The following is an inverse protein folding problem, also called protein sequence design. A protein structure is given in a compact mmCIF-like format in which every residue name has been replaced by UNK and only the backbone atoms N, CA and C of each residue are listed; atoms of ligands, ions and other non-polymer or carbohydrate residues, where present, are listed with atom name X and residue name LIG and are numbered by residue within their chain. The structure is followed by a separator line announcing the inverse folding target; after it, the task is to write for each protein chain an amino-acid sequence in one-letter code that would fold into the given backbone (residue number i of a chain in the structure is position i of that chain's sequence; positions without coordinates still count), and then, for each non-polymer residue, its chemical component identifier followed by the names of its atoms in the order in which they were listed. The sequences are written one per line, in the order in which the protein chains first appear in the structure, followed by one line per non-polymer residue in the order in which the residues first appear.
data_IF_336069950008
#
_entry.id   IF_336069950008
#
_cell.length_a   1.000
_cell.length_b   1.000
_cell.length_c   1.000
_cell.angle_alpha   90.00
_cell.angle_beta   90.00
_cell.angle_gamma   90.00
#
_symmetry.space_group_name_H-M   'P 1'
#
loop_
_entity.id
_entity.type
_entity.pdbx_description
1 polymer ?
#
# COMPACT_ATOMS: atom_id res chain seq x y z
N UNK A 1 -3.98 -35.35 -1.04
CA UNK A 1 -5.91 -35.02 -0.30
C UNK A 1 -6.42 -33.67 0.03
N UNK A 2 -7.33 -32.87 0.06
CA UNK A 2 -8.56 -32.11 -0.34
C UNK A 2 -7.61 -31.65 1.02
N UNK A 3 -6.99 -30.22 1.90
CA UNK A 3 -6.98 -30.12 2.98
C UNK A 3 -8.15 -29.98 3.74
N UNK A 4 -8.24 -30.12 4.67
CA UNK A 4 -9.39 -30.11 5.76
C UNK A 4 -9.59 -28.57 6.10
N UNK A 5 -10.44 -27.81 6.10
CA UNK A 5 -10.58 -26.52 6.47
C UNK A 5 -10.55 -25.22 5.78
N UNK A 6 -10.86 -24.12 5.84
CA UNK A 6 -10.83 -22.86 4.65
C UNK A 6 -9.23 -23.07 4.69
N UNK A 7 -8.99 -22.06 3.87
CA UNK A 7 -7.26 -21.64 3.09
C UNK A 7 -7.51 -19.95 3.49
N UNK A 8 -6.44 -20.02 3.43
CA UNK A 8 -6.51 -18.14 4.71
C UNK A 8 -4.67 -18.00 3.60
N UNK A 9 -4.73 -16.57 2.65
CA UNK A 9 -3.43 -16.01 1.87
C UNK A 9 -3.12 -14.67 2.40
N UNK A 10 -2.13 -14.04 2.70
CA UNK A 10 -1.45 -12.64 2.56
C UNK A 10 -0.90 -13.01 1.63
N UNK A 11 -0.96 -11.97 0.73
CA UNK A 11 0.08 -11.55 -0.51
C UNK A 11 0.45 -9.68 -0.69
N UNK A 12 1.79 -9.63 -0.87
CA UNK A 12 1.98 -8.63 -1.31
C UNK A 12 1.75 -7.85 -2.52
N UNK A 13 0.14 -7.68 -2.45
CA UNK A 13 0.12 -7.27 -4.12
C UNK A 13 1.09 -5.90 -4.70
N UNK A 14 1.50 -6.25 -6.12
CA UNK A 14 2.21 -4.93 -6.42
C UNK A 14 0.98 -4.22 -7.29
N UNK A 15 1.74 -3.35 -7.76
CA UNK A 15 0.78 -2.57 -8.33
C UNK A 15 0.36 -2.82 -9.79
N UNK A 16 -0.34 -2.20 -10.71
CA UNK A 16 -0.57 -2.98 -11.93
C UNK A 16 -1.75 -3.92 -11.95
N UNK A 17 -1.95 -4.81 -11.13
CA UNK A 17 -2.69 -5.71 -10.41
C UNK A 17 -4.35 -5.18 -9.76
N UNK A 18 -5.57 -5.54 -10.68
CA UNK A 18 -6.83 -6.07 -9.97
C UNK A 18 -7.11 -6.72 -9.04
N UNK A 19 -8.12 -6.05 -8.33
CA UNK A 19 -8.86 -6.68 -7.06
C UNK A 19 -9.56 -7.38 -7.77
N UNK A 20 -9.84 -8.38 -8.54
CA UNK A 20 -11.06 -9.35 -8.79
C UNK A 20 -10.48 -11.02 -8.61
N UNK A 21 -11.51 -11.79 -9.51
CA UNK A 21 -11.37 -12.90 -9.78
C UNK A 21 -11.41 -13.61 -10.87
N UNK A 22 -12.23 -12.33 -11.65
CA UNK A 22 -12.39 -11.98 -12.96
C UNK A 22 -12.45 -10.86 -13.67
N UNK A 23 -11.48 -10.54 -14.57
CA UNK A 23 -11.11 -9.36 -15.45
C UNK A 23 -12.38 -9.61 -16.67
N UNK A 24 -12.95 -8.55 -17.18
CA UNK A 24 -13.67 -7.85 -18.33
C UNK A 24 -12.52 -7.02 -19.14
N UNK A 25 -11.56 -6.66 -18.87
CA UNK A 25 -10.84 -6.00 -19.63
C UNK A 25 -9.22 -6.71 -20.19
N UNK A 26 -9.10 -7.50 -19.60
CA UNK A 26 -7.95 -8.58 -19.67
C UNK A 26 -7.03 -7.86 -18.76
N UNK A 27 -6.95 -7.16 -17.89
CA UNK A 27 -5.94 -6.60 -17.09
C UNK A 27 -5.66 -7.81 -16.25
N UNK A 28 -4.29 -7.85 -15.79
CA UNK A 28 -3.77 -8.61 -14.74
C UNK A 28 -4.82 -8.52 -13.15
N UNK A 29 -4.56 -10.34 -13.12
CA UNK A 29 -5.59 -10.00 -11.55
C UNK A 29 -4.91 -9.98 -10.42
N UNK A 30 -5.63 -10.52 -9.27
CA UNK A 30 -4.53 -11.54 -7.92
C UNK A 30 -4.53 -12.51 -7.51
N UNK A 31 -5.58 -13.09 -8.91
CA UNK A 31 -5.27 -14.20 -8.90
C UNK A 31 -4.37 -14.87 -9.42
N UNK A 32 -3.23 -13.95 -10.58
CA UNK A 32 -2.66 -14.55 -11.54
C UNK A 32 -1.22 -14.71 -10.36
N UNK A 33 -1.68 -14.03 -9.24
CA UNK A 33 -0.36 -13.92 -8.16
C UNK A 33 -0.07 -15.33 -7.60
N UNK A 34 -1.09 -16.33 -7.70
CA UNK A 34 -1.37 -17.35 -7.14
C UNK A 34 -1.67 -18.35 -7.35
N UNK A 35 -0.93 -19.06 -8.39
CA UNK A 35 -1.08 -19.72 -9.24
C UNK A 35 -0.95 -21.40 -9.41
N UNK A 36 -0.36 -21.94 -8.16
CA UNK A 36 -0.30 -22.71 -7.55
C UNK A 36 -1.20 -23.14 -6.33
N UNK A 37 -2.16 -22.33 -6.37
CA UNK A 37 -3.06 -22.19 -5.44
C UNK A 37 -4.25 -23.09 -5.73
N UNK A 38 -4.85 -24.45 -5.72
CA UNK A 38 -5.82 -25.09 -6.70
C UNK A 38 -7.40 -25.51 -6.37
N UNK A 39 -7.41 -23.81 -5.37
CA UNK A 39 -8.34 -23.90 -4.52
C UNK A 39 -9.25 -22.73 -5.09
N UNK A 40 -10.30 -22.64 -5.02
CA UNK A 40 -11.10 -21.18 -4.87
C UNK A 40 -11.44 -20.03 -4.19
N UNK A 41 -10.45 -19.50 -4.07
CA UNK A 41 -10.38 -17.89 -2.89
C UNK A 41 -11.22 -16.57 -3.69
N UNK A 42 -11.07 -15.52 -2.67
CA UNK A 42 -11.55 -14.65 -3.15
C UNK A 42 -11.24 -14.14 -2.46
N UNK A 43 -11.08 -12.55 -3.17
CA UNK A 43 -10.37 -11.60 -2.62
C UNK A 43 -11.26 -10.67 -1.24
N UNK A 44 -10.52 -10.51 -0.31
CA UNK A 44 -10.97 -9.63 1.23
C UNK A 44 -10.79 -8.38 0.82
N UNK A 45 -12.18 -7.37 0.50
CA UNK A 45 -11.71 -6.64 -0.17
C UNK A 45 -11.25 -6.36 -0.96
N UNK A 46 -10.79 -4.62 -1.14
CA UNK A 46 -9.76 -4.41 -2.77
C UNK A 46 -9.05 -3.63 -2.43
N UNK A 47 -7.97 -3.44 -2.74
CA UNK A 47 -7.12 -2.74 -3.24
C UNK A 47 -6.75 -1.79 -4.58
N UNK A 48 -6.80 -0.56 -4.88
CA UNK A 48 -6.77 -0.18 -5.97
C UNK A 48 -5.53 -0.85 -6.91
N UNK A 49 -5.74 -0.89 -8.15
CA UNK A 49 -4.48 -0.98 -8.58
C UNK A 49 -3.68 0.27 -8.71
N UNK A 50 -3.34 1.01 -8.24
CA UNK A 50 -2.47 1.44 -7.75
C UNK A 50 -1.75 2.12 -6.73
N UNK A 51 -2.29 0.92 -6.12
CA UNK A 51 -1.89 0.60 -4.56
C UNK A 51 -1.52 -0.99 -3.94
N UNK A 52 -0.77 -0.30 -3.41
CA UNK A 52 0.32 -2.14 -3.30
C UNK A 52 0.37 -2.44 -1.69
N UNK A 53 0.69 -3.72 -1.15
CA UNK A 53 1.05 -4.20 -0.25
C UNK A 53 -0.28 -5.73 0.28
N UNK A 54 -0.30 -5.60 1.58
CA UNK A 54 -1.11 -6.64 2.27
C UNK A 54 -2.54 -6.48 1.40
N UNK A 55 -2.65 -7.94 1.31
CA UNK A 55 -3.66 -8.17 0.67
C UNK A 55 -4.03 -9.80 1.18
N UNK A 56 -5.37 -10.17 1.36
CA UNK A 56 -5.91 -11.29 2.22
C UNK A 56 -7.20 -11.84 1.13
N UNK A 57 -6.95 -13.31 0.57
CA UNK A 57 -7.26 -13.70 0.24
C UNK A 57 -8.25 -15.46 0.58
N UNK A 58 -9.34 -16.10 1.01
CA UNK A 58 -9.61 -16.91 1.22
C UNK A 58 -11.05 -17.62 0.91
N UNK A 59 -11.14 -18.56 1.03
CA UNK A 59 -12.50 -19.29 0.71
C UNK A 59 -13.39 -19.21 2.17
N UNK A 60 -13.50 -18.49 3.17
CA UNK A 60 -14.13 -18.75 4.47
C UNK A 60 -15.02 -16.99 4.08
N UNK A 61 -16.05 -17.65 3.76
CA UNK A 61 -16.80 -16.18 3.29
C UNK A 61 -16.80 -15.29 4.89
N UNK A 62 -17.39 -16.14 5.76
CA UNK A 62 -17.41 -15.55 7.22
C UNK A 62 -16.44 -14.59 7.59
N UNK A 63 -14.73 -15.06 7.16
CA UNK A 63 -14.10 -14.25 8.02
C UNK A 63 -13.58 -12.76 6.57
N UNK A 64 -13.87 -13.32 5.24
CA UNK A 64 -13.94 -11.89 4.42
C UNK A 64 -15.56 -11.16 4.21
N UNK A 65 -16.69 -11.44 5.04
CA UNK A 65 -17.35 -10.72 5.51
C UNK A 65 -16.96 -9.91 6.77
N UNK A 66 -16.12 -10.46 7.66
CA UNK A 66 -16.19 -9.72 9.11
C UNK A 66 -14.90 -8.68 8.93
N UNK A 67 -13.96 -9.01 7.65
CA UNK A 67 -12.97 -7.72 7.64
C UNK A 67 -13.57 -6.90 6.66
N UNK A 68 -14.65 -7.24 5.82
CA UNK A 68 -14.84 -5.80 5.06
C UNK A 68 -15.86 -4.92 5.32
N UNK A 69 -17.08 -5.72 6.07
CA UNK A 69 -18.52 -4.88 6.24
C UNK A 69 -18.57 -3.77 7.02
N UNK A 70 -18.14 -2.80 6.42
CA UNK A 70 -18.32 -1.36 7.09
C UNK A 70 -18.41 -1.46 8.33
N UNK A 71 -20.01 -2.03 9.11
CA UNK A 71 -20.56 -1.64 10.75
C UNK A 71 -19.02 -2.27 11.48
N UNK A 72 -18.06 -3.54 10.74
CA UNK A 72 -17.60 -3.84 11.71
C UNK A 72 -16.17 -3.11 11.81
N UNK A 73 -15.62 -1.74 11.57
CA UNK A 73 -14.85 -0.81 11.04
C UNK A 73 -13.39 -1.61 11.40
N UNK A 74 -13.24 -2.63 10.62
CA UNK A 74 -11.66 -3.03 10.99
C UNK A 74 -10.90 -2.46 10.62
N UNK A 75 -9.82 -1.99 11.39
CA UNK A 75 -8.76 -1.41 11.23
C UNK A 75 -7.99 -1.65 10.19
N UNK A 76 -7.59 -0.34 8.92
CA UNK A 76 -7.01 -1.04 7.74
C UNK A 76 -5.30 0.05 7.69
N UNK A 77 -4.15 -0.09 7.94
CA UNK A 77 -3.09 0.73 8.14
C UNK A 77 -2.41 0.65 6.94
N UNK A 78 -2.21 1.98 6.52
CA UNK A 78 -1.75 2.41 5.40
C UNK A 78 -0.20 3.21 5.71
N UNK A 79 1.07 3.07 4.64
CA UNK A 79 2.06 3.73 4.46
C UNK A 79 1.91 4.86 3.33
N UNK A 80 2.02 6.00 3.45
CA UNK A 80 1.32 7.25 2.33
C UNK A 80 3.08 7.86 1.89
N UNK A 81 3.48 7.84 0.99
CA UNK A 81 4.74 8.70 0.64
C UNK A 81 3.75 9.58 -0.27
N UNK A 82 3.97 11.25 -0.01
CA UNK A 82 3.75 12.18 -0.41
C UNK A 82 4.40 13.13 -1.41
N UNK A 83 3.90 13.77 -1.98
CA UNK A 83 5.05 14.73 -2.83
C UNK A 83 5.83 15.34 -1.96
N UNK A 84 4.47 16.40 -1.17
CA UNK A 84 5.21 17.63 -1.06
C UNK A 84 5.52 17.14 1.08
N UNK A 85 5.83 18.10 1.65
CA UNK A 85 5.81 17.78 2.79
C UNK A 85 4.39 17.80 4.28
N UNK A 86 4.03 17.69 4.91
CA UNK A 86 2.86 17.60 5.48
C UNK A 86 3.19 18.31 6.72
N UNK A 87 2.10 19.62 6.66
CA UNK A 87 2.20 19.96 7.77
C UNK A 87 1.41 19.31 9.40
N UNK A 88 2.21 20.14 10.17
CA UNK A 88 1.58 19.52 11.35
C UNK A 88 -0.48 19.66 12.14
N UNK A 89 -0.72 20.61 11.42
CA UNK A 89 -1.63 20.97 11.17
C UNK A 89 -2.93 20.14 10.45
N UNK A 90 -1.83 20.07 9.45
CA UNK A 90 -2.70 18.65 8.02
C UNK A 90 -2.78 17.38 9.00
N UNK A 91 -2.09 16.84 9.87
CA UNK A 91 -2.16 15.55 10.46
C UNK A 91 -2.91 15.83 11.44
N UNK A 92 -3.44 16.90 12.11
CA UNK A 92 -4.35 17.56 12.95
C UNK A 92 -5.75 17.19 12.59
N UNK A 93 -5.99 17.68 11.32
CA UNK A 93 -6.96 17.61 10.55
C UNK A 93 -7.05 16.55 9.83
N UNK A 94 -6.55 15.39 9.34
CA UNK A 94 -6.47 14.08 9.50
C UNK A 94 -6.79 13.32 10.21
N UNK A 95 -6.59 13.52 11.57
CA UNK A 95 -7.16 13.00 12.86
C UNK A 95 -8.47 12.92 13.30
N UNK A 96 -9.02 14.44 13.03
CA UNK A 96 -10.63 14.44 13.36
C UNK A 96 -10.60 14.08 12.17
N UNK A 97 -10.77 13.94 10.97
CA UNK A 97 -11.52 13.73 9.89
C UNK A 97 -11.60 15.08 8.77
N UNK A 98 -11.76 14.72 7.60
CA UNK A 98 -11.48 15.19 6.32
C UNK A 98 -13.01 15.60 6.01
N UNK A 99 -13.83 16.55 5.73
CA UNK A 99 -14.77 16.71 4.36
C UNK A 99 -14.44 16.27 2.85
N UNK A 100 -14.83 15.07 2.38
CA UNK A 100 -14.97 14.80 1.14
C UNK A 100 -16.09 15.28 0.65
N UNK A 101 -16.16 14.76 -0.67
CA UNK A 101 -17.56 15.13 -1.81
C UNK A 101 -19.00 14.21 -1.25
N UNK A 102 -18.27 12.90 -0.45
CA UNK A 102 -19.55 11.96 -0.15
C UNK A 102 -19.19 12.17 1.20
N UNK A 103 -19.14 13.48 1.88
CA UNK A 103 -19.35 13.15 3.10
C UNK A 103 -17.75 13.45 4.19
N UNK A 104 -18.06 13.69 4.94
CA UNK A 104 -16.76 13.63 6.49
C UNK A 104 -16.47 12.38 6.49
N UNK A 105 -15.08 12.11 6.64
CA UNK A 105 -14.23 10.69 7.08
C UNK A 105 -14.44 10.43 8.37
N UNK A 106 -14.09 9.36 8.83
CA UNK A 106 -14.15 8.82 9.97
C UNK A 106 -12.25 9.53 10.90
N UNK A 107 -12.36 10.12 12.17
CA UNK A 107 -11.18 9.89 12.28
C UNK A 107 -10.11 9.31 12.11
N UNK A 108 -8.94 9.40 12.17
CA UNK A 108 -8.22 8.79 11.71
C UNK A 108 -6.60 8.39 12.80
N UNK A 109 -5.63 7.37 12.84
CA UNK A 109 -4.50 7.37 13.46
C UNK A 109 -3.32 7.69 12.28
N UNK A 110 -2.73 9.14 12.52
CA UNK A 110 -1.58 9.14 11.88
C UNK A 110 -0.56 9.79 12.30
N UNK A 111 0.52 9.42 11.81
CA UNK A 111 2.00 9.87 12.80
C UNK A 111 3.34 9.59 10.91
N UNK A 112 3.89 10.75 11.37
CA UNK A 112 5.10 10.59 10.79
C UNK A 112 6.25 9.35 10.85
N UNK A 113 7.05 9.30 9.82
CA UNK A 113 7.99 7.65 9.72
C UNK A 113 9.19 8.05 9.74
N UNK A 114 9.43 9.43 8.95
CA UNK A 114 10.83 9.78 8.75
C UNK A 114 10.77 11.23 9.05
N UNK A 115 11.82 12.34 9.27
CA UNK A 115 12.05 13.47 9.50
C UNK A 115 11.59 14.39 8.28
N UNK A 116 11.81 13.52 7.11
CA UNK A 116 11.36 14.04 5.79
C UNK A 116 9.59 14.55 5.54
N UNK A 117 8.84 14.51 6.61
CA UNK A 117 7.64 14.72 6.81
C UNK A 117 6.90 14.66 5.39
N UNK A 118 7.12 13.40 4.68
CA UNK A 118 6.88 12.97 3.20
C UNK A 118 6.15 11.57 3.46
N UNK A 119 6.17 10.93 4.83
CA UNK A 119 6.28 9.41 4.85
C UNK A 119 5.70 9.21 5.58
N UNK A 120 3.87 9.09 5.49
CA UNK A 120 2.96 9.24 6.99
C UNK A 120 2.56 7.49 6.98
N UNK A 121 3.10 7.06 8.34
CA UNK A 121 1.37 6.13 8.38
C UNK A 121 0.22 6.40 8.82
N UNK A 122 -1.32 6.30 8.15
CA UNK A 122 -2.30 6.27 8.58
C UNK A 122 -3.42 4.86 8.52
N UNK A 123 -3.98 5.05 9.36
CA UNK A 123 -4.99 4.05 10.05
C UNK A 123 -6.24 4.02 9.86
N UNK A 124 -7.10 3.69 9.28
CA UNK A 124 -8.37 4.00 9.00
C UNK A 124 -9.61 2.80 9.36
N UNK A 125 -10.88 2.72 9.58
CA UNK A 125 -11.62 1.97 10.40
C UNK A 125 -12.62 2.20 9.20
N UNK A 126 -12.97 2.67 7.95
CA UNK A 126 -13.56 2.89 6.45
C UNK A 126 -12.76 2.60 5.54
N UNK A 127 -13.41 2.49 4.46
CA UNK A 127 -12.93 1.82 3.35
C UNK A 127 -13.55 2.45 2.05
N UNK A 128 -14.03 4.13 1.59
CA UNK A 128 -14.21 4.65 0.80
C UNK A 128 -13.43 4.54 -0.91
N UNK A 129 -14.09 4.58 -1.25
CA UNK A 129 -13.17 4.47 -3.01
C UNK A 129 -12.16 5.56 -2.65
N UNK A 130 -10.83 5.38 -3.07
CA UNK A 130 -9.67 6.41 -2.86
C UNK A 130 -9.78 6.81 -2.00
N UNK A 131 -9.80 6.43 -0.37
CA UNK A 131 -10.35 7.58 0.29
C UNK A 131 -8.86 8.70 0.57
N UNK A 132 -7.95 7.74 1.40
CA UNK A 132 -6.54 8.53 1.49
C UNK A 132 -5.68 9.16 0.43
N UNK A 133 -6.01 8.81 -0.69
CA UNK A 133 -5.87 9.47 -1.85
C UNK A 133 -6.77 11.19 -2.03
N UNK A 134 -8.09 11.23 -1.87
CA UNK A 134 -8.60 11.88 -1.92
C UNK A 134 -8.48 13.03 -0.73
N UNK A 135 -8.64 12.46 0.75
CA UNK A 135 -8.23 13.28 1.78
C UNK A 135 -7.06 14.15 1.86
N UNK A 136 -5.50 13.13 0.85
CA UNK A 136 -4.54 14.09 0.84
C UNK A 136 -4.30 15.40 0.00
N UNK A 137 -5.51 15.19 -1.23
CA UNK A 137 -5.51 16.06 -2.34
C UNK A 137 -6.47 17.01 -1.69
N UNK A 138 -7.21 16.94 -0.64
CA UNK A 138 -8.23 17.88 -0.41
C UNK A 138 -7.10 18.57 0.98
N UNK A 139 -5.93 18.56 1.35
CA UNK A 139 -4.90 19.16 2.15
C UNK A 139 -4.00 19.60 0.69
N UNK A 140 -4.02 19.84 -0.54
CA UNK A 140 -3.06 20.26 -1.63
C UNK A 140 -2.14 19.65 -1.58
N UNK A 141 -1.94 18.07 -1.49
CA UNK A 141 -0.91 17.26 -1.34
C UNK A 141 -1.67 15.49 -2.37
N UNK A 142 -0.19 15.19 -3.18
CA UNK A 142 -0.16 14.11 -3.65
C UNK A 142 0.16 12.93 -2.98
N UNK A 143 -0.26 11.66 -3.22
CA UNK A 143 0.10 10.38 -2.74
C UNK A 143 0.28 10.34 -4.41
N UNK A 144 2.06 9.59 -4.09
CA UNK A 144 3.35 9.25 -4.86
C UNK A 144 3.24 7.40 -4.70
N UNK A 145 3.22 7.26 -3.66
CA UNK A 145 3.04 5.85 -3.25
C UNK A 145 2.16 5.22 -2.30
N UNK A 146 0.91 3.84 -2.36
CA UNK A 146 0.23 3.33 -1.14
C UNK A 146 0.62 2.47 -1.19
N UNK A 147 0.83 1.91 0.36
CA UNK A 147 0.96 0.30 0.85
C UNK A 147 0.41 0.15 1.99
N UNK A 148 -0.37 -0.72 1.43
CA UNK A 148 -1.01 -1.74 3.24
C UNK A 148 -0.21 -2.30 3.63
N UNK A 149 0.53 -1.78 4.84
CA UNK A 149 1.30 -2.47 5.76
C UNK A 149 -0.18 -3.64 6.70
N UNK A 150 -1.02 -3.53 6.93
CA UNK A 150 -1.63 -4.11 8.45
C UNK A 150 -3.44 -4.46 7.67
N UNK A 151 -4.44 -5.31 7.92
CA UNK A 151 -5.72 -5.55 7.58
C UNK A 151 -6.58 -6.20 9.02
N UNK A 152 -6.58 -5.55 10.07
CA UNK A 152 -6.99 -6.25 11.07
C UNK A 152 -5.78 -7.04 11.77
N UNK A 153 -6.18 -7.66 12.88
CA UNK A 153 -4.42 -8.49 12.97
C UNK A 153 -3.14 -8.83 12.45
N UNK A 154 -3.53 -8.85 10.71
CA UNK A 154 -2.31 -9.55 10.08
C UNK A 154 -1.77 -8.35 9.30
N UNK A 155 -0.42 -8.72 9.60
CA UNK A 155 1.00 -7.67 9.25
C UNK A 155 1.27 -8.02 7.62
N UNK A 156 1.75 -7.37 6.63
CA UNK A 156 2.49 -7.84 5.77
C UNK A 156 3.84 -8.30 6.02
N UNK A 157 4.79 -7.45 6.87
CA UNK A 157 6.24 -7.92 7.39
C UNK A 157 6.77 -8.32 5.99
N UNK A 158 7.94 -9.10 5.67
CA UNK A 158 8.65 -9.15 5.25
C UNK A 158 8.51 -9.67 3.77
N UNK A 159 6.95 -10.04 3.89
CA UNK A 159 6.69 -10.60 2.41
C UNK A 159 6.96 -9.64 1.52
N UNK A 160 7.50 -10.55 0.30
CA UNK A 160 8.30 -9.93 -0.88
C UNK A 160 7.19 -9.49 -1.56
N UNK A 161 7.26 -8.17 -2.65
CA UNK A 161 6.38 -7.97 -3.02
C UNK A 161 6.02 -9.12 -4.53
N UNK A 162 4.67 -9.41 -5.03
CA UNK A 162 4.24 -10.41 -5.72
C UNK A 162 4.50 -11.25 -5.49
N UNK A 163 4.65 -11.94 -4.08
CA UNK A 163 4.79 -13.15 -3.34
C UNK A 163 3.53 -13.45 -2.64
N UNK A 164 3.28 -14.46 -2.05
CA UNK A 164 2.20 -14.66 -0.67
C UNK A 164 2.28 -15.32 -0.03
N UNK A 165 1.96 -15.61 1.11
CA UNK A 165 2.01 -17.16 1.94
C UNK A 165 0.79 -17.37 2.88
N UNK A 166 0.68 -18.78 3.12
CA UNK A 166 -0.45 -18.72 4.00
C UNK A 166 -0.26 -18.38 5.24
N UNK A 167 -1.72 -18.06 6.17
CA UNK A 167 -1.31 -17.10 7.34
C UNK A 167 -0.88 -18.41 8.12
N UNK A 168 -0.81 -18.23 9.34
CA UNK A 168 -0.31 -19.21 10.17
C UNK A 168 -1.40 -19.97 11.47
N UNK A 169 -1.73 -20.98 11.79
CA UNK A 169 -2.48 -20.90 12.76
C UNK A 169 -2.60 -19.88 13.76
N UNK A 170 -1.74 -19.17 14.30
CA UNK A 170 -2.13 -17.98 15.26
C UNK A 170 -3.03 -17.12 14.16
N UNK A 171 -3.03 -16.99 13.51
CA UNK A 171 -3.11 -15.77 12.70
C UNK A 171 -5.13 -15.62 12.16
N UNK A 172 -5.06 -17.17 11.99
CA UNK A 172 -6.49 -17.84 11.69
C UNK A 172 -7.08 -17.46 12.81
N UNK A 173 -6.65 -17.62 14.17
CA UNK A 173 -7.31 -17.60 15.10
C UNK A 173 -7.70 -16.45 15.29
N UNK A 174 -6.56 -15.72 15.48
CA UNK A 174 -7.16 -13.92 15.90
C UNK A 174 -7.80 -13.83 14.92
N UNK A 175 -8.06 -14.30 13.50
CA UNK A 175 -9.04 -13.55 12.05
C UNK A 175 -10.96 -13.96 12.76
N UNK A 176 -10.41 -15.37 13.28
CA UNK A 176 -11.64 -16.11 13.47
C UNK A 176 -11.95 -15.09 14.77
N UNK A 177 -11.68 -14.79 15.92
CA UNK A 177 -12.17 -14.01 16.64
C UNK A 177 -13.01 -12.54 16.68
N UNK A 178 -12.39 -12.10 15.13
CA UNK A 178 -13.35 -11.19 14.60
C UNK A 178 -15.12 -11.78 14.28
N UNK A 179 -14.66 -12.55 13.54
CA UNK A 179 -16.19 -12.79 13.40
C UNK A 179 -17.02 -13.72 14.33
N UNK A 180 -16.66 -13.78 16.02
CA UNK A 180 -17.39 -14.44 17.18
C UNK A 180 -17.36 -12.94 18.22
N UNK A 181 -17.20 -11.84 18.04
CA UNK A 181 -17.34 -10.76 18.30
C UNK A 181 -18.40 -9.63 18.34
N UNK A 182 -19.44 -10.63 17.74
CA UNK A 182 -20.74 -9.92 17.17
C UNK A 182 -21.53 -9.51 18.47
N UNK A 183 -21.28 -10.01 19.81
CA UNK A 183 -22.23 -10.33 20.61
C UNK A 183 -21.69 -9.36 22.28
N UNK A 184 -20.65 -8.95 22.04
CA UNK A 184 -19.56 -8.27 23.02
C UNK A 184 -18.52 -7.42 22.91
N UNK A 185 -19.11 -5.98 23.53
CA UNK A 185 -17.72 -4.87 22.98
C UNK A 185 -16.65 -5.01 23.94
N UNK A 186 -15.65 -5.36 23.23
CA UNK A 186 -14.41 -5.64 24.00
C UNK A 186 -12.78 -4.50 23.78
N UNK A 187 -12.46 -4.05 25.65
CA UNK A 187 -11.31 -3.37 25.05
C UNK A 187 -10.75 -4.31 24.94
N UNK A 188 -9.79 -4.21 23.56
CA UNK A 188 -8.07 -5.03 23.69
C UNK A 188 -6.90 -3.85 23.30
N UNK A 189 -6.30 -3.75 24.31
CA UNK A 189 -5.06 -2.94 23.80
C UNK A 189 -4.07 -3.89 22.70
N UNK A 190 -3.30 -3.10 21.93
CA UNK A 190 -2.23 -3.94 20.86
C UNK A 190 -1.12 -4.39 21.58
N UNK A 191 -0.58 -5.60 21.32
CA UNK A 191 0.89 -5.47 21.37
C UNK A 191 1.60 -4.99 20.85
N UNK A 192 2.42 -4.12 21.31
CA UNK A 192 3.83 -3.12 20.70
C UNK A 192 4.12 -3.72 19.84
N UNK A 193 4.55 -5.16 20.40
CA UNK A 193 6.00 -5.17 20.01
C UNK A 193 6.43 -5.95 18.27
N UNK A 194 5.25 -5.55 17.57
CA UNK A 194 5.30 -6.17 15.86
C UNK A 194 5.29 -4.68 15.10
N UNK A 195 4.80 -3.47 16.09
CA UNK A 195 5.10 -2.38 15.16
C UNK A 195 6.48 -1.51 14.22
N UNK A 196 7.53 -2.42 14.80
CA UNK A 196 8.78 -1.76 14.75
C UNK A 196 9.18 -2.07 13.21
N UNK A 197 9.21 -3.52 12.99
CA UNK A 197 9.91 -4.13 12.04
C UNK A 197 8.97 -3.72 10.55
N UNK A 198 7.55 -3.68 10.35
CA UNK A 198 7.02 -3.15 8.90
C UNK A 198 7.22 -1.86 9.03
N UNK A 199 7.75 -0.82 9.87
CA UNK A 199 7.96 0.73 9.27
C UNK A 199 9.28 0.68 8.83
N UNK A 200 10.62 -0.09 9.48
CA UNK A 200 11.71 -0.31 8.94
C UNK A 200 12.10 -0.79 7.37
N UNK A 201 11.40 -1.48 7.46
CA UNK A 201 11.33 -2.30 6.23
C UNK A 201 10.84 -0.93 4.82
N UNK A 202 9.72 -0.58 5.17
CA UNK A 202 9.15 0.66 4.00
C UNK A 202 10.34 1.78 4.27
N UNK A 203 11.31 2.59 4.79
CA UNK A 203 11.89 3.62 4.91
C UNK A 203 13.18 3.34 4.40
N UNK A 204 13.24 1.77 4.29
CA UNK A 204 14.84 1.28 3.74
C UNK A 204 14.80 1.15 2.17
N UNK A 205 13.50 1.32 1.16
CA UNK A 205 13.95 1.46 0.28
C UNK A 205 14.56 2.38 -0.66
N UNK A 206 15.71 2.32 -1.04
CA UNK A 206 16.49 3.93 -1.76
C UNK A 206 15.25 3.71 -3.35
N UNK A 207 14.85 5.10 -3.11
CA UNK A 207 14.71 5.77 -4.43
C UNK A 207 15.33 5.51 -5.19
N UNK A 208 14.64 4.87 -6.62
CA UNK A 208 15.54 4.98 -7.78
C UNK A 208 15.71 6.42 -8.34
N UNK A 209 17.55 6.31 -8.01
CA UNK A 209 18.03 7.74 -8.75
C UNK A 209 18.13 7.33 -9.79
N UNK A 210 17.55 8.57 -10.41
CA UNK A 210 17.29 9.37 -11.89
C UNK A 210 18.98 9.50 -12.08
N UNK A 211 19.53 8.50 -13.00
CA UNK A 211 20.65 8.95 -13.86
C UNK A 211 20.98 10.03 -14.07
N UNK A 212 20.96 11.40 -13.54
CA UNK A 212 21.20 12.49 -14.39
C UNK A 212 22.26 12.19 -15.19
N UNK A 213 22.63 12.40 -16.39
CA UNK A 213 23.86 12.32 -16.95
C UNK A 213 24.25 13.57 -17.42
N UNK A 214 24.82 13.94 -16.57
CA UNK A 214 25.40 15.44 -16.32
C UNK A 214 27.12 15.23 -17.31
N UNK A 215 27.01 16.05 -18.45
CA UNK A 215 28.46 16.14 -19.43
C UNK A 215 29.07 17.13 -18.12
N UNK A 216 30.56 15.66 -18.15
CA UNK A 216 31.48 16.98 -17.68
C UNK A 216 32.03 17.27 -19.05
N UNK A 217 32.63 18.44 -19.04
CA UNK A 217 33.56 19.20 -19.92
C UNK A 217 34.89 19.65 -19.07
N UNK A 218 35.35 18.22 -19.40
CA UNK A 218 37.60 18.55 -19.35
C UNK A 218 37.88 19.07 -20.44
N UNK A 219 38.31 20.20 -20.40
CA UNK A 219 39.06 20.99 -21.30
C UNK A 219 40.69 20.06 -21.23
N UNK A 220 41.12 20.82 -22.77
CA UNK A 220 42.82 21.18 -22.69
C UNK A 220 43.03 21.17 -24.30
N UNK A 221 43.86 22.30 -24.08
CA UNK A 221 45.29 22.70 -25.20
C UNK A 221 45.19 22.00 -26.50
N UNK A 222 45.51 23.18 -27.46
CA UNK A 222 46.64 22.56 -27.84
C UNK A 222 46.88 22.36 -29.61
N UNK A 223 46.76 23.75 -29.87
CA UNK A 223 47.62 24.05 -31.01
C UNK A 223 47.26 23.94 -32.84
N UNK A 224 47.34 24.63 -33.41
CA UNK A 224 48.26 25.30 -34.77
C UNK A 224 48.26 25.08 -35.93
N UNK A 225 47.59 25.54 -36.96
CA UNK A 225 48.07 24.63 -38.34
C UNK A 225 47.07 25.27 -39.36
N UNK A 226 47.44 25.90 -40.09
CA UNK A 226 46.91 27.06 -41.13
C UNK A 226 46.28 26.37 -42.73
N UNK A 227 45.56 26.92 -42.73
CA UNK A 227 45.51 27.70 -44.52
C UNK A 227 44.62 27.00 -45.29
N UNK A 228 44.05 28.11 -46.18
CA UNK A 228 43.64 28.28 -46.94
C UNK A 228 42.08 27.04 -47.60
N UNK A 229 41.32 28.16 -48.31
CA UNK A 229 41.46 29.00 -49.44
C UNK A 229 40.06 28.34 -50.54
N UNK A 230 39.63 28.88 -51.02
CA UNK A 230 38.52 29.19 -52.59
C UNK A 230 37.70 27.79 -52.32
N UNK A 231 36.70 27.96 -52.97
CA UNK A 231 35.96 28.91 -53.95
C UNK A 231 34.48 27.84 -54.37
N UNK A 232 33.87 29.26 -54.81
CA UNK A 232 32.73 28.24 -55.87
C UNK A 232 31.67 28.14 -55.62
N UNK A 233 30.75 28.96 -56.13
CA UNK A 233 29.47 28.10 -57.33
C UNK A 233 29.14 26.83 -57.35
N UNK A 234 27.53 26.85 -57.22
CA UNK A 234 26.38 27.37 -57.75
C UNK A 234 25.02 26.43 -57.03
#
# INVERSE_FOLDING_TARGET
KPLAGHVYIAMNKPQGFVTTVKDTHNRPTVIDLIPSVKRRLYPVGRLDMDSEGLHLMTDDGNVAFALTHPSREIPKTYVARLKNKVSDEDMVKLRRGIMLEDGMTLPTHTRFLDDSRRLVEIELREGRNRQIRRMFKALDNEVMSLIRVKLGPIWLGELKKGTYRYLTPSEVADLRTLTQAVGQGSNGKPNMKTREVAAKDVSKRPGRELHDKGQDKAGLSGNDGSKKVLGGKK
#
